data_IF_708646325506
#
_entry.id   IF_708646325506
#
_cell.length_a   1.000
_cell.length_b   1.000
_cell.length_c   1.000
_cell.angle_alpha   90.00
_cell.angle_beta   90.00
_cell.angle_gamma   90.00
#
_symmetry.space_group_name_H-M   'P 1'
#
loop_
_entity.id
_entity.type
_entity.pdbx_description
1 polymer ?
#
# COMPACT_ATOMS: atom_id res chain seq x y z
N UNK A 1 -14.21 9.94 -11.44
CA UNK A 1 -12.97 10.65 -11.49
C UNK A 1 -13.10 11.67 -12.79
N UNK A 2 -13.20 13.50 -12.47
CA UNK A 2 -12.68 13.53 -13.64
C UNK A 2 -11.42 14.46 -13.74
N UNK A 3 -11.49 14.19 -15.23
CA UNK A 3 -9.58 14.69 -15.68
C UNK A 3 -9.78 16.68 -14.96
N UNK A 4 -8.96 16.47 -14.87
CA UNK A 4 -8.58 17.52 -14.46
C UNK A 4 -8.52 18.97 -15.33
N UNK A 5 -8.47 19.89 -15.82
CA UNK A 5 -8.40 20.94 -17.02
C UNK A 5 -8.30 21.99 -16.08
N UNK A 6 -8.16 22.65 -15.14
CA UNK A 6 -8.16 23.57 -14.41
C UNK A 6 -6.29 23.89 -14.53
N UNK A 7 -6.32 25.41 -14.86
CA UNK A 7 -4.73 25.59 -14.69
C UNK A 7 -4.20 26.12 -13.65
N UNK A 8 -5.07 26.36 -12.54
CA UNK A 8 -5.08 25.94 -11.38
C UNK A 8 -4.07 25.30 -10.40
N UNK A 9 -4.20 24.10 -11.16
CA UNK A 9 -3.90 22.73 -10.74
C UNK A 9 -2.59 22.29 -11.38
N UNK A 10 -2.21 23.08 -12.76
CA UNK A 10 -1.00 23.29 -13.41
C UNK A 10 0.40 22.95 -13.00
N UNK A 11 0.64 23.41 -11.97
CA UNK A 11 1.69 23.51 -10.81
C UNK A 11 1.75 22.04 -9.90
N UNK A 12 0.49 21.69 -9.42
CA UNK A 12 0.40 20.21 -8.99
C UNK A 12 0.81 19.29 -10.19
N UNK A 13 0.99 19.43 -11.79
CA UNK A 13 1.09 17.99 -12.50
C UNK A 13 2.82 17.93 -12.06
N UNK A 14 2.59 16.66 -12.08
CA UNK A 14 3.96 15.53 -11.33
C UNK A 14 3.87 15.25 -9.73
N UNK A 15 2.52 16.06 -9.32
CA UNK A 15 2.53 15.79 -7.53
C UNK A 15 1.31 14.82 -7.30
N UNK A 16 1.52 13.80 -6.20
CA UNK A 16 0.58 12.70 -6.00
C UNK A 16 0.30 13.18 -4.72
N UNK A 17 -1.04 13.07 -3.93
CA UNK A 17 -1.59 13.30 -2.34
C UNK A 17 -2.85 13.95 -2.57
N UNK A 18 -2.88 14.28 -0.81
CA UNK A 18 -3.88 14.66 -0.91
C UNK A 18 -3.83 16.48 -0.20
N UNK A 19 -4.79 17.70 -0.34
CA UNK A 19 -5.24 18.80 0.23
C UNK A 19 -6.08 18.45 1.42
N UNK A 20 -5.84 18.89 2.64
CA UNK A 20 -6.84 19.15 3.72
C UNK A 20 -7.61 17.55 3.87
N UNK A 21 -7.22 16.32 3.57
CA UNK A 21 -8.12 15.37 3.16
C UNK A 21 -9.09 16.42 2.61
N UNK A 22 -9.52 16.96 1.87
CA UNK A 22 -11.28 17.09 1.14
C UNK A 22 -10.56 16.71 -0.37
N UNK A 23 -9.41 17.08 -0.96
CA UNK A 23 -9.47 16.53 -2.26
C UNK A 23 -8.31 15.72 -2.05
N UNK A 24 -8.14 14.59 -3.41
CA UNK A 24 -7.45 14.04 -3.40
C UNK A 24 -6.51 14.28 -5.39
N UNK A 25 -5.91 14.44 -5.11
CA UNK A 25 -5.02 14.62 -6.74
C UNK A 25 -4.28 13.70 -6.99
N UNK A 26 -4.15 12.68 -8.22
CA UNK A 26 -3.78 11.72 -8.93
C UNK A 26 -3.35 11.48 -10.22
N UNK A 27 -2.34 10.98 -10.80
CA UNK A 27 -1.56 11.00 -11.76
C UNK A 27 -1.41 10.07 -12.43
N UNK A 28 -2.02 9.17 -13.71
CA UNK A 28 -2.41 8.08 -14.30
C UNK A 28 -1.92 8.74 -15.82
N UNK A 29 -1.44 7.97 -16.31
CA UNK A 29 -0.82 8.33 -17.76
C UNK A 29 -0.61 9.35 -17.91
N UNK A 30 0.06 10.26 -17.21
CA UNK A 30 0.57 11.64 -17.13
C UNK A 30 -0.42 12.97 -16.93
N UNK A 31 -1.64 12.11 -16.77
CA UNK A 31 -2.61 13.42 -16.88
C UNK A 31 -3.49 13.49 -15.39
N UNK A 32 -3.52 14.38 -15.11
CA UNK A 32 -3.60 14.87 -13.11
C UNK A 32 -5.93 14.65 -13.54
N UNK A 33 -5.98 14.10 -12.34
CA UNK A 33 -7.03 13.49 -11.73
C UNK A 33 -7.44 13.93 -10.75
N UNK A 34 -8.35 14.95 -10.50
CA UNK A 34 -8.78 15.23 -9.07
C UNK A 34 -10.27 15.02 -8.80
N UNK A 35 -10.49 14.60 -7.66
CA UNK A 35 -11.37 13.72 -6.63
C UNK A 35 -11.77 14.40 -5.19
N UNK A 36 -12.73 13.99 -4.78
CA UNK A 36 -13.13 14.70 -2.79
C UNK A 36 -12.26 13.24 -2.78
N UNK A 37 -11.75 13.61 -1.66
CA UNK A 37 -11.34 12.53 -0.23
C UNK A 37 -11.99 11.56 -0.37
N UNK A 38 -11.72 10.31 -0.08
CA UNK A 38 -12.58 8.87 -0.12
C UNK A 38 -13.28 9.14 1.67
N UNK A 39 -15.03 9.65 1.64
CA UNK A 39 -15.12 9.60 2.86
C UNK A 39 -15.38 7.45 3.34
N UNK A 40 -14.66 7.25 4.36
CA UNK A 40 -14.53 5.35 4.76
C UNK A 40 -15.36 5.77 6.31
N UNK A 41 -16.05 7.10 6.42
CA UNK A 41 -16.81 6.86 8.04
C UNK A 41 -17.66 5.53 8.15
N UNK A 42 -18.28 5.85 7.10
CA UNK A 42 -19.41 4.54 6.87
C UNK A 42 -19.31 3.01 6.51
N UNK A 43 -17.57 3.14 6.14
CA UNK A 43 -17.10 1.47 5.40
C UNK A 43 -17.23 0.61 6.25
N UNK A 44 -18.05 -0.13 6.70
CA UNK A 44 -18.07 -1.45 7.65
C UNK A 44 -17.57 -2.88 6.59
N UNK A 45 -16.03 -2.95 7.12
CA UNK A 45 -15.56 -4.06 6.65
C UNK A 45 -16.60 -4.99 7.11
N UNK A 46 -16.42 -6.17 5.90
CA UNK A 46 -17.60 -7.74 6.08
C UNK A 46 -16.09 -8.56 7.06
N UNK A 47 -16.98 -9.47 7.49
CA UNK A 47 -15.96 -10.73 8.08
C UNK A 47 -14.96 -11.21 7.00
N UNK A 48 -15.30 -11.74 6.32
CA UNK A 48 -13.97 -12.15 5.32
C UNK A 48 -12.99 -10.55 5.50
N UNK A 49 -13.57 -9.64 5.15
CA UNK A 49 -12.46 -8.37 5.14
C UNK A 49 -11.58 -8.20 6.55
N UNK A 50 -12.25 -8.49 7.34
CA UNK A 50 -11.15 -8.35 8.88
C UNK A 50 -10.44 -9.57 8.87
N UNK A 51 -10.78 -11.00 8.49
CA UNK A 51 -10.08 -12.34 8.71
C UNK A 51 -8.78 -12.09 7.51
N UNK A 52 -8.82 -11.93 6.37
CA UNK A 52 -7.96 -11.07 4.79
C UNK A 52 -6.79 -10.16 5.57
N UNK A 53 -7.32 -9.20 6.67
CA UNK A 53 -6.48 -8.02 7.26
C UNK A 53 -5.68 -8.59 8.60
N UNK A 54 -6.26 -9.83 9.36
CA UNK A 54 -5.71 -10.25 10.34
C UNK A 54 -4.66 -10.86 9.92
N UNK A 55 -5.12 -11.81 8.71
CA UNK A 55 -3.70 -12.58 8.17
C UNK A 55 -2.63 -11.94 7.59
N UNK A 56 -3.37 -11.09 6.86
CA UNK A 56 -2.17 -10.41 5.72
C UNK A 56 -0.78 -9.11 7.11
N UNK A 57 -1.18 -9.03 8.59
CA UNK A 57 -1.31 -8.17 9.71
C UNK A 57 -0.27 -8.96 10.00
N UNK A 58 -0.41 -10.52 10.18
CA UNK A 58 0.31 -11.40 10.97
C UNK A 58 1.49 -11.93 9.84
N UNK A 59 1.44 -11.78 8.51
CA UNK A 59 2.29 -11.66 7.59
C UNK A 59 3.60 -10.92 7.51
N UNK A 60 3.04 -9.62 7.71
CA UNK A 60 3.80 -8.53 7.56
C UNK A 60 4.56 -8.47 9.11
N UNK A 61 4.20 -9.34 10.10
CA UNK A 61 4.79 -9.46 11.32
C UNK A 61 5.71 -9.99 11.43
N UNK A 62 5.65 -11.20 10.78
CA UNK A 62 6.38 -12.62 10.48
C UNK A 62 7.35 -12.17 9.79
N UNK A 63 7.41 -11.48 8.30
CA UNK A 63 8.58 -10.65 7.64
C UNK A 63 9.06 -9.67 8.18
N UNK A 64 9.04 -9.10 9.12
CA UNK A 64 9.28 -7.69 9.90
C UNK A 64 10.47 -8.51 10.96
N UNK A 65 9.82 -9.91 11.93
CA UNK A 65 10.35 -10.26 12.91
C UNK A 65 11.55 -10.94 12.20
N UNK A 66 11.47 -11.56 10.83
CA UNK A 66 12.80 -12.30 10.55
C UNK A 66 13.91 -11.12 10.04
N UNK A 67 13.90 -10.12 8.99
CA UNK A 67 13.72 -8.90 8.57
C UNK A 67 14.77 -8.00 9.66
N UNK A 68 14.30 -7.53 10.66
CA UNK A 68 15.13 -7.25 11.81
C UNK A 68 15.69 -7.75 12.23
N UNK A 69 15.83 -8.89 12.77
CA UNK A 69 16.99 -9.88 13.38
C UNK A 69 17.90 -9.98 12.67
N UNK A 70 19.02 -9.50 12.48
CA UNK A 70 20.76 -9.67 11.55
C UNK A 70 21.05 -11.20 11.23
N UNK A 71 21.14 -12.11 12.61
CA UNK A 71 21.01 -13.25 12.35
C UNK A 71 20.12 -14.18 11.55
N UNK A 72 18.67 -13.98 11.97
CA UNK A 72 17.50 -14.47 10.88
C UNK A 72 17.65 -13.85 9.13
N UNK A 73 17.68 -13.01 9.41
CA UNK A 73 18.02 -12.50 8.23
C UNK A 73 19.19 -12.72 6.79
N UNK A 74 20.53 -12.88 7.75
CA UNK A 74 21.48 -13.53 6.96
C UNK A 74 21.51 -14.76 6.79
N UNK A 75 20.67 -16.25 7.57
CA UNK A 75 20.32 -17.25 7.59
C UNK A 75 19.14 -17.74 6.41
N UNK A 76 18.03 -16.42 6.04
CA UNK A 76 17.07 -17.07 5.60
C UNK A 76 17.15 -17.15 4.03
N UNK A 77 16.76 -18.48 3.33
CA UNK A 77 16.97 -18.44 1.52
C UNK A 77 16.26 -17.47 0.74
N UNK A 78 16.81 -16.21 0.43
CA UNK A 78 16.02 -15.56 -1.13
C UNK A 78 16.86 -15.59 -2.11
N UNK A 79 15.46 -16.16 -3.07
CA UNK A 79 15.95 -16.36 -4.55
C UNK A 79 16.21 -14.55 -4.69
N UNK A 80 17.32 -15.21 -6.17
CA UNK A 80 18.03 -13.61 -6.79
C UNK A 80 17.15 -12.31 -7.09
N UNK A 81 17.58 -11.30 -6.92
CA UNK A 81 16.67 -10.04 -6.66
C UNK A 81 15.15 -10.20 -6.07
N UNK A 82 15.10 -10.85 -4.86
CA UNK A 82 13.99 -10.28 -3.86
C UNK A 82 14.49 -10.28 -2.69
N UNK A 83 14.29 -10.00 -1.73
CA UNK A 83 14.47 -9.41 -0.41
C UNK A 83 13.89 -10.93 0.72
N UNK A 84 14.42 -10.21 1.87
CA UNK A 84 14.48 -11.41 2.87
C UNK A 84 12.61 -10.82 3.30
N UNK A 85 12.17 -9.99 3.42
CA UNK A 85 11.11 -9.46 3.73
C UNK A 85 10.21 -9.62 3.14
N UNK A 86 10.14 -9.36 1.68
CA UNK A 86 9.03 -10.35 0.61
C UNK A 86 9.26 -11.62 0.23
N UNK A 87 10.01 -12.28 0.32
CA UNK A 87 10.02 -13.67 0.44
C UNK A 87 9.67 -14.47 1.81
N UNK A 88 9.73 -14.33 2.68
CA UNK A 88 9.19 -14.71 4.27
C UNK A 88 7.33 -14.36 4.37
N UNK A 89 7.45 -12.75 3.78
CA UNK A 89 5.90 -12.38 3.96
C UNK A 89 5.06 -13.38 2.86
N UNK A 90 5.20 -13.46 1.31
CA UNK A 90 4.93 -14.96 0.48
C UNK A 90 4.76 -15.96 1.24
N UNK A 91 5.79 -16.65 1.92
CA UNK A 91 5.67 -17.69 2.71
C UNK A 91 4.35 -17.84 3.64
N UNK A 92 4.82 -17.19 4.54
CA UNK A 92 3.04 -17.00 5.65
C UNK A 92 1.94 -17.27 4.70
N UNK A 93 1.83 -15.80 3.58
CA UNK A 93 1.00 -16.26 2.71
C UNK A 93 0.14 -17.57 2.73
N UNK A 94 1.13 -17.88 1.82
CA UNK A 94 0.62 -19.28 1.12
C UNK A 94 0.66 -21.04 1.99
N UNK A 95 1.27 -20.81 3.41
CA UNK A 95 1.26 -21.91 4.33
C UNK A 95 -0.25 -21.70 5.41
N UNK A 96 -0.81 -20.56 4.88
CA UNK A 96 -2.14 -20.40 5.65
C UNK A 96 -3.53 -20.05 5.05
#
# INVERSE_FOLDING_TARGET
MARCYNPAFTPWAGKRGSIRKQIVYRIRGGLLFVSKYPDMSKVKPTELQLQYRERFAAAVRYAQDINNDPVKKAAYPVPKGKTVYQTALKEYLEAH
#
